data_IF_317489148240
#
_entry.id   IF_317489148240
#
_cell.length_a   1.000
_cell.length_b   1.000
_cell.length_c   1.000
_cell.angle_alpha   90.00
_cell.angle_beta   90.00
_cell.angle_gamma   90.00
#
_symmetry.space_group_name_H-M   'P 1'
#
loop_
_entity.id
_entity.type
_entity.pdbx_description
1 polymer ?
#
# COMPACT_ATOMS: atom_id res chain seq x y z
N UNK A 1 -20.37 11.76 -16.13
CA UNK A 1 -19.09 12.28 -15.60
C UNK A 1 -18.15 13.15 -16.19
N UNK A 2 -17.47 14.40 -15.37
CA UNK A 2 -17.20 15.75 -16.29
C UNK A 2 -15.46 15.52 -16.05
N UNK A 3 -14.88 15.13 -16.66
CA UNK A 3 -13.34 14.86 -16.30
C UNK A 3 -12.72 15.96 -16.35
N UNK A 4 -11.79 16.62 -15.52
CA UNK A 4 -10.66 17.78 -15.98
C UNK A 4 -9.61 17.69 -16.13
N UNK A 5 -8.96 17.83 -17.59
CA UNK A 5 -7.97 17.66 -17.81
C UNK A 5 -6.99 18.20 -17.08
N UNK A 6 -6.92 19.32 -16.95
CA UNK A 6 -5.84 20.45 -15.88
C UNK A 6 -6.06 19.55 -14.58
N UNK A 7 -6.73 18.45 -13.85
CA UNK A 7 -6.79 17.67 -12.71
C UNK A 7 -6.37 16.50 -12.78
N UNK A 8 -5.70 16.02 -14.07
CA UNK A 8 -5.93 14.38 -14.61
C UNK A 8 -4.73 14.05 -14.92
N UNK A 9 -3.95 13.23 -14.23
CA UNK A 9 -2.50 12.72 -14.99
C UNK A 9 -2.90 11.09 -15.71
N UNK A 10 -2.00 10.77 -16.51
CA UNK A 10 -2.09 9.14 -17.25
C UNK A 10 -0.87 8.58 -16.52
N UNK A 11 -0.90 7.28 -16.01
CA UNK A 11 0.30 6.45 -15.74
C UNK A 11 -0.24 5.18 -16.46
N UNK A 12 1.19 4.69 -17.21
CA UNK A 12 1.36 3.52 -17.94
C UNK A 12 1.74 2.22 -17.27
N UNK A 13 1.39 0.58 -16.57
CA UNK A 13 1.59 -0.16 -15.80
C UNK A 13 2.00 -1.42 -16.51
N UNK A 14 3.66 -1.17 -16.68
CA UNK A 14 4.16 -1.25 -17.70
C UNK A 14 5.51 -2.60 -17.09
N UNK A 15 6.19 -3.31 -17.86
CA UNK A 15 7.49 -4.14 -17.55
C UNK A 15 8.70 -3.20 -18.38
N UNK A 16 7.91 -2.46 -19.50
CA UNK A 16 9.28 -1.87 -19.91
C UNK A 16 8.10 -0.23 -20.44
N UNK A 17 8.87 0.92 -20.62
CA UNK A 17 8.83 2.24 -20.48
C UNK A 17 8.15 2.16 -21.91
N UNK A 18 6.45 2.25 -21.48
CA UNK A 18 6.40 2.34 -22.92
C UNK A 18 5.52 4.39 -22.64
N UNK A 19 5.30 4.89 -24.05
CA UNK A 19 4.53 6.33 -23.51
C UNK A 19 2.88 5.72 -24.55
N UNK A 20 2.28 6.49 -24.03
CA UNK A 20 0.17 6.33 -24.20
C UNK A 20 0.38 7.45 -24.31
N UNK A 21 -0.48 8.09 -25.58
CA UNK A 21 -1.36 9.00 -25.45
C UNK A 21 -2.09 9.10 -25.60
N UNK A 22 -2.53 9.55 -24.08
CA UNK A 22 -4.09 9.37 -23.89
C UNK A 22 -4.72 10.79 -23.93
N UNK A 23 -6.21 11.16 -24.63
CA UNK A 23 -6.39 12.00 -24.94
C UNK A 23 -7.93 11.86 -24.06
N UNK A 24 -8.37 13.56 -23.55
CA UNK A 24 -9.76 13.80 -23.06
C UNK A 24 -10.10 15.38 -23.97
N UNK A 25 -11.29 14.80 -24.05
CA UNK A 25 -11.30 16.66 -24.86
C UNK A 25 -10.37 16.87 -25.78
N UNK A 26 -9.60 16.29 -26.66
CA UNK A 26 -8.59 16.83 -27.23
C UNK A 26 -7.46 16.88 -26.49
N UNK A 27 -7.16 17.24 -25.52
CA UNK A 27 -5.84 17.53 -24.49
C UNK A 27 -5.41 16.14 -23.87
N UNK A 28 -4.40 16.37 -24.05
CA UNK A 28 -3.14 14.80 -23.70
C UNK A 28 -2.99 15.21 -22.51
N UNK A 29 -3.49 14.44 -21.42
CA UNK A 29 -3.00 14.11 -20.58
C UNK A 29 -1.52 13.76 -20.32
N UNK A 30 -1.07 14.73 -18.90
CA UNK A 30 0.47 14.30 -18.77
C UNK A 30 0.65 12.67 -18.18
N UNK A 31 1.84 12.04 -18.82
CA UNK A 31 1.54 10.99 -18.54
C UNK A 31 3.05 10.58 -17.52
N UNK A 32 2.31 10.26 -16.42
CA UNK A 32 3.62 10.00 -14.99
C UNK A 32 3.90 9.01 -14.81
N UNK A 33 5.03 8.90 -14.07
CA UNK A 33 5.83 7.53 -13.93
C UNK A 33 5.53 7.72 -12.18
N UNK A 34 5.25 8.00 -11.20
CA UNK A 34 4.55 8.47 -10.30
C UNK A 34 3.51 8.96 -9.81
N UNK A 35 2.69 8.33 -8.61
CA UNK A 35 1.35 8.94 -9.05
C UNK A 35 0.86 8.16 -7.18
N UNK A 36 0.25 9.80 -6.38
CA UNK A 36 0.31 9.40 -5.30
C UNK A 36 -1.56 9.16 -5.33
N UNK A 37 -2.06 8.59 -4.72
CA UNK A 37 -3.39 8.48 -4.46
C UNK A 37 -4.25 8.42 -3.34
N UNK A 38 -4.27 8.86 -2.10
CA UNK A 38 -5.13 8.62 -0.85
C UNK A 38 -3.88 8.18 -0.21
N UNK A 39 -2.69 8.53 -0.11
CA UNK A 39 -1.75 8.87 0.65
C UNK A 39 -1.02 6.90 0.21
N UNK A 40 -1.34 5.85 -0.94
CA UNK A 40 -0.67 5.19 -1.82
C UNK A 40 0.30 5.66 -2.76
N UNK A 41 1.40 5.34 -3.05
CA UNK A 41 2.25 5.67 -3.98
C UNK A 41 2.37 4.31 -5.51
N UNK A 42 1.76 4.69 -6.33
CA UNK A 42 1.94 3.61 -7.34
C UNK A 42 3.07 4.79 -8.80
N UNK A 43 3.40 3.39 -8.84
CA UNK A 43 5.02 3.46 -9.75
C UNK A 43 4.82 2.77 -10.95
N UNK A 44 5.08 3.53 -12.35
CA UNK A 44 4.78 2.79 -13.76
C UNK A 44 5.15 1.29 -13.92
N UNK A 45 6.65 1.38 -12.98
CA UNK A 45 6.98 -0.17 -12.98
C UNK A 45 6.24 -1.52 -11.81
N UNK A 46 4.73 -0.85 -11.59
CA UNK A 46 4.16 -1.67 -10.38
C UNK A 46 4.97 -1.90 -8.72
N UNK A 47 5.99 -1.39 -8.85
CA UNK A 47 6.80 -1.66 -7.37
C UNK A 47 6.16 -1.31 -6.30
N UNK A 48 6.21 -1.84 -5.27
CA UNK A 48 5.86 -0.97 -4.02
C UNK A 48 6.74 -0.45 -3.12
N UNK A 49 8.00 -1.07 -3.12
CA UNK A 49 9.19 -0.71 -2.45
C UNK A 49 9.27 0.83 -2.04
N UNK A 50 9.14 1.60 -2.81
CA UNK A 50 9.37 3.24 -2.73
C UNK A 50 8.38 3.66 -2.15
N UNK A 51 6.79 2.79 -1.97
CA UNK A 51 5.80 3.02 -1.04
C UNK A 51 6.20 2.58 0.31
N UNK A 52 6.78 1.62 0.40
CA UNK A 52 7.07 1.39 2.10
C UNK A 52 8.07 2.29 2.35
N UNK A 53 8.99 2.26 1.49
CA UNK A 53 10.29 3.34 2.34
C UNK A 53 9.97 4.62 2.42
N UNK A 54 8.97 5.57 2.00
CA UNK A 54 8.46 6.37 2.04
C UNK A 54 7.35 6.84 3.80
N UNK A 55 6.83 5.28 3.65
CA UNK A 55 6.09 5.37 4.86
C UNK A 55 7.06 5.32 6.01
N UNK A 56 8.09 3.95 5.91
CA UNK A 56 9.47 3.77 7.26
C UNK A 56 9.86 5.04 7.38
N UNK A 57 10.58 5.60 6.35
CA UNK A 57 10.82 7.12 6.59
C UNK A 57 9.83 8.21 7.30
N UNK A 58 8.25 8.45 7.07
CA UNK A 58 7.75 9.14 7.67
C UNK A 58 7.25 8.53 9.31
N UNK A 59 6.96 6.96 9.31
CA UNK A 59 7.29 6.33 11.29
C UNK A 59 8.49 6.81 11.79
N UNK A 60 9.42 6.36 11.14
CA UNK A 60 10.84 7.35 11.75
C UNK A 60 10.96 8.69 11.93
N UNK A 61 10.72 9.78 10.97
CA UNK A 61 10.39 10.97 11.34
C UNK A 61 9.18 11.14 12.53
N UNK A 62 8.67 11.00 12.68
CA UNK A 62 7.37 11.02 13.80
C UNK A 62 8.63 9.82 15.19
N UNK A 63 9.58 9.12 14.98
CA UNK A 63 9.84 8.94 16.61
C UNK A 63 10.85 9.84 16.39
N UNK A 64 11.91 10.65 15.50
CA UNK A 64 12.77 11.25 15.67
C UNK A 64 12.03 12.83 16.23
N UNK A 65 10.63 13.43 15.81
CA UNK A 65 10.22 14.59 16.17
C UNK A 65 10.00 14.43 17.94
N UNK A 66 9.50 12.85 18.36
CA UNK A 66 9.13 12.58 19.71
C UNK A 66 10.18 12.37 20.50
N UNK A 67 11.46 12.11 19.86
CA UNK A 67 12.70 11.39 20.59
C UNK A 67 13.01 12.23 21.74
N UNK A 68 13.04 13.56 21.91
CA UNK A 68 13.50 14.05 22.79
C UNK A 68 12.57 14.27 24.46
N UNK A 69 11.21 14.64 23.58
CA UNK A 69 10.33 15.14 24.59
C UNK A 69 9.75 13.76 25.03
N UNK A 70 9.50 12.32 24.52
CA UNK A 70 8.83 11.15 24.62
C UNK A 70 9.52 9.97 24.93
N UNK A 71 10.24 9.54 23.96
CA UNK A 71 10.88 8.59 23.71
C UNK A 71 11.44 7.98 25.23
N UNK A 72 12.83 8.90 25.12
CA UNK A 72 14.00 8.82 26.02
C UNK A 72 13.96 9.33 27.52
N UNK A 73 12.55 10.15 27.51
CA UNK A 73 12.15 10.80 28.59
C UNK A 73 11.98 9.61 29.91
N UNK A 74 12.06 9.90 30.93
CA UNK A 74 12.52 8.58 32.01
C UNK A 74 11.28 8.74 33.24
N UNK A 75 10.44 10.10 32.99
CA UNK A 75 9.54 10.02 33.98
C UNK A 75 8.73 9.59 33.08
N UNK A 76 8.35 9.58 31.57
CA UNK A 76 7.23 8.67 30.93
C UNK A 76 7.23 7.30 30.83
N UNK A 77 6.10 6.58 31.46
CA UNK A 77 6.01 4.98 31.66
C UNK A 77 6.34 4.46 30.19
N UNK A 78 6.91 2.41 30.18
CA UNK A 78 6.79 2.08 29.33
C UNK A 78 5.43 2.36 28.60
N UNK A 79 4.23 2.49 29.22
CA UNK A 79 2.95 2.18 28.77
C UNK A 79 2.48 3.72 28.25
N UNK A 80 2.81 4.56 28.16
CA UNK A 80 2.56 5.79 27.74
C UNK A 80 3.75 5.87 26.61
N UNK A 81 4.97 5.53 26.57
CA UNK A 81 5.75 5.55 24.93
C UNK A 81 4.49 4.34 24.07
N UNK A 82 4.54 3.19 24.60
CA UNK A 82 4.01 2.62 23.81
C UNK A 82 2.35 2.49 23.24
N UNK A 83 1.86 3.53 23.99
CA UNK A 83 0.39 4.03 23.30
C UNK A 83 0.74 4.47 22.33
N UNK A 84 1.65 5.51 22.35
CA UNK A 84 2.27 6.40 20.74
C UNK A 84 2.78 5.52 19.79
N UNK A 85 3.69 4.30 20.29
CA UNK A 85 3.78 3.31 19.41
C UNK A 85 2.37 2.59 18.48
N UNK A 86 1.40 2.55 19.17
CA UNK A 86 0.25 1.37 18.94
C UNK A 86 -0.48 3.13 18.07
N UNK A 87 -0.89 4.04 18.41
CA UNK A 87 -1.71 5.12 17.92
C UNK A 87 -1.28 6.13 16.93
N UNK A 88 0.31 6.03 16.84
CA UNK A 88 0.89 6.71 15.32
C UNK A 88 1.44 5.86 15.09
N UNK A 89 3.01 5.41 15.37
CA UNK A 89 3.59 4.70 14.79
C UNK A 89 3.16 3.38 13.89
N UNK A 90 2.11 2.89 14.34
CA UNK A 90 2.05 1.45 13.63
C UNK A 90 0.94 1.88 12.71
N UNK A 91 0.28 2.95 13.29
CA UNK A 91 -0.79 3.39 11.59
C UNK A 91 0.27 4.19 10.45
N UNK A 92 0.94 4.44 10.90
CA UNK A 92 2.03 5.91 9.78
C UNK A 92 2.71 4.67 9.16
N UNK A 93 3.17 3.19 9.58
CA UNK A 93 3.60 2.73 9.33
C UNK A 93 2.69 1.78 8.06
N UNK A 94 1.95 0.89 8.56
CA UNK A 94 1.12 0.31 8.32
C UNK A 94 -0.27 0.65 7.53
N UNK A 95 -0.02 1.98 6.64
CA UNK A 95 -1.73 2.24 6.17
C UNK A 95 -1.22 1.60 4.88
N UNK A 96 -2.34 0.88 4.45
CA UNK A 96 -2.55 0.60 3.22
C UNK A 96 -1.87 -0.99 2.80
N UNK A 97 -1.42 -1.72 4.11
CA UNK A 97 -0.42 -3.03 3.92
C UNK A 97 -1.42 -4.18 3.17
N UNK A 98 -2.36 -3.98 3.67
CA UNK A 98 -3.34 -4.94 2.40
C UNK A 98 -2.85 -5.36 1.54
N UNK A 99 -2.67 -4.06 0.71
CA UNK A 99 -2.07 -4.33 -0.93
C UNK A 99 -0.64 -4.63 -0.92
N UNK A 100 0.37 -4.55 -0.05
CA UNK A 100 1.82 -5.03 0.24
C UNK A 100 2.08 -6.24 -0.45
N UNK A 101 2.90 -6.74 -1.92
CA UNK A 101 3.41 -7.26 -1.51
C UNK A 101 4.26 -7.75 -0.45
N UNK A 102 4.61 -9.20 0.04
CA UNK A 102 5.22 -9.05 1.48
C UNK A 102 6.38 -10.10 0.77
N UNK A 103 7.48 -9.39 0.30
CA UNK A 103 9.06 -9.99 0.18
C UNK A 103 9.82 -10.12 1.66
N UNK A 104 10.83 -10.91 1.10
CA UNK A 104 12.11 -11.00 2.21
C UNK A 104 12.98 -9.51 2.58
N UNK A 105 12.54 -8.73 1.54
CA UNK A 105 13.13 -7.56 1.62
C UNK A 105 12.22 -6.28 2.34
N UNK A 106 10.74 -6.67 2.04
CA UNK A 106 9.78 -5.51 2.64
C UNK A 106 9.50 -5.99 4.39
N UNK A 107 9.53 -7.84 4.47
CA UNK A 107 9.63 -8.01 6.13
C UNK A 107 10.40 -7.65 6.86
N UNK A 108 11.64 -7.73 6.26
CA UNK A 108 13.17 -7.37 6.80
C UNK A 108 12.93 -6.03 7.00
N UNK A 109 12.70 -4.64 6.29
CA UNK A 109 12.56 -3.37 6.51
C UNK A 109 11.12 -3.24 7.45
N UNK A 110 10.65 -3.69 7.53
CA UNK A 110 9.12 -3.37 8.48
C UNK A 110 9.25 -3.81 9.75
N UNK A 111 10.41 -5.07 9.94
CA UNK A 111 10.81 -5.40 11.00
C UNK A 111 12.30 -4.70 11.64
N UNK A 112 13.17 -4.04 10.74
CA UNK A 112 14.05 -3.07 11.48
C UNK A 112 13.80 -1.87 11.54
N UNK A 113 12.55 -1.45 11.13
CA UNK A 113 11.50 -0.06 11.49
C UNK A 113 10.68 -0.53 13.16
N UNK A 114 10.07 -1.36 12.57
CA UNK A 114 9.72 -1.84 14.02
C UNK A 114 10.78 -1.65 15.38
N UNK A 115 11.48 -2.53 15.44
CA UNK A 115 12.49 -2.86 16.01
C UNK A 115 13.48 -2.03 16.86
N UNK A 116 13.40 -0.56 15.89
CA UNK A 116 14.34 0.47 16.05
C UNK A 116 13.42 1.33 16.73
N UNK A 117 11.99 1.64 17.06
CA UNK A 117 11.18 2.35 17.90
C UNK A 117 11.25 1.26 19.13
N UNK A 118 10.83 -0.41 19.33
CA UNK A 118 10.97 -0.92 20.45
C UNK A 118 11.97 -0.69 21.23
N UNK A 119 13.44 -0.82 20.68
CA UNK A 119 14.86 -0.40 21.12
C UNK A 119 15.13 0.18 22.09
N UNK A 120 14.40 1.51 21.99
CA UNK A 120 14.57 2.76 22.22
C UNK A 120 13.27 3.18 23.39
N UNK A 121 12.18 2.48 23.29
CA UNK A 121 11.15 2.55 24.45
C UNK A 121 12.07 1.58 26.03
N UNK A 122 12.49 0.32 25.17
CA UNK A 122 12.90 -0.60 26.16
C UNK A 122 14.35 0.25 27.00
N UNK A 123 14.56 1.35 26.28
CA UNK A 123 16.10 2.40 27.30
C UNK A 123 17.36 1.59 26.32
N UNK A 124 17.34 0.38 25.26
CA UNK A 124 18.65 0.05 24.70
C UNK A 124 19.35 0.88 24.24
N UNK A 125 20.33 0.65 23.71
CA UNK A 125 21.64 1.48 23.08
C UNK A 125 21.81 1.08 22.07
N UNK A 126 22.46 0.99 21.04
CA UNK A 126 22.93 0.21 19.69
C UNK A 126 23.62 -0.83 19.85
N UNK A 127 24.40 -0.29 20.76
CA UNK A 127 25.66 -1.66 21.40
C UNK A 127 24.98 -3.17 22.33
N UNK A 128 24.01 -2.93 22.70
CA UNK A 128 22.83 -3.86 23.25
C UNK A 128 23.07 -5.07 22.36
N UNK A 129 22.51 -6.29 22.65
CA UNK A 129 22.27 -7.59 21.51
C UNK A 129 20.70 -7.41 21.70
N UNK A 130 20.16 -6.91 20.71
CA UNK A 130 18.49 -6.96 20.34
C UNK A 130 18.19 -8.33 20.29
N UNK A 131 17.19 -9.19 21.31
CA UNK A 131 16.80 -10.47 21.12
C UNK A 131 15.19 -10.07 20.05
N UNK A 132 14.63 -11.57 20.10
CA UNK A 132 13.51 -11.30 19.25
C UNK A 132 11.89 -10.74 20.45
N UNK A 133 13.04 -11.69 21.78
CA UNK A 133 11.80 -11.10 22.83
C UNK A 133 11.43 -9.66 22.91
N UNK A 134 12.14 -8.81 22.44
CA UNK A 134 11.93 -7.45 23.17
C UNK A 134 10.11 -6.91 22.87
N UNK A 135 9.43 -7.59 22.03
CA UNK A 135 7.99 -7.45 21.42
C UNK A 135 7.60 -8.44 22.72
N UNK A 136 7.64 -9.26 22.81
CA UNK A 136 7.21 -10.18 24.22
C UNK A 136 7.44 -9.41 25.66
N UNK A 137 8.96 -8.38 26.05
CA UNK A 137 8.64 -8.23 27.16
C UNK A 137 8.16 -6.86 26.96
N UNK A 138 7.72 -6.17 26.37
CA UNK A 138 7.09 -5.17 26.06
C UNK A 138 5.64 -5.38 25.90
N UNK A 139 4.94 -6.87 25.89
CA UNK A 139 3.50 -7.11 25.54
C UNK A 139 2.93 -6.34 24.33
N UNK A 140 3.85 -6.71 23.38
CA UNK A 140 3.25 -6.04 21.91
C UNK A 140 3.75 -6.87 20.88
N UNK A 141 2.44 -7.45 20.05
CA UNK A 141 2.34 -8.08 18.75
C UNK A 141 3.23 -7.82 17.60
N UNK A 142 4.26 -8.48 17.41
CA UNK A 142 4.79 -8.21 15.91
C UNK A 142 4.22 -8.31 15.18
N UNK A 143 4.82 -6.83 14.39
CA UNK A 143 4.11 -5.94 13.50
C UNK A 143 3.55 -6.88 12.25
N UNK A 144 4.43 -7.75 12.07
CA UNK A 144 4.16 -8.41 10.96
C UNK A 144 2.54 -9.21 10.82
N UNK A 145 3.17 -9.81 12.04
CA UNK A 145 2.01 -10.64 12.06
C UNK A 145 0.20 -10.20 12.19
N UNK A 146 0.65 -8.73 12.48
CA UNK A 146 -0.48 -7.65 12.24
C UNK A 146 -1.38 -7.62 10.80
N UNK A 147 -0.06 -7.20 10.19
CA UNK A 147 0.02 -7.38 8.94
C UNK A 147 -0.19 -8.31 8.07
N UNK A 148 0.23 -9.52 8.22
CA UNK A 148 -0.03 -11.21 7.14
C UNK A 148 -1.98 -11.45 8.11
N UNK A 149 -2.21 -11.16 8.87
CA UNK A 149 -3.55 -11.50 9.68
C UNK A 149 -4.69 -10.07 9.46
N UNK A 150 -3.92 -9.42 8.47
CA UNK A 150 -4.94 -7.87 7.79
C UNK A 150 -5.05 -8.49 5.99
N UNK A 151 -4.27 -8.73 5.90
CA UNK A 151 -3.98 -9.77 4.44
C UNK A 151 -5.55 -10.54 4.01
N UNK A 152 -4.86 -11.60 5.41
CA UNK A 152 -5.56 -12.75 5.14
C UNK A 152 -7.35 -12.54 5.41
N UNK A 153 -7.65 -11.40 6.29
CA UNK A 153 -8.88 -10.78 6.43
C UNK A 153 -9.41 -10.49 5.08
N UNK A 154 -8.49 -9.62 4.39
CA UNK A 154 -8.92 -9.03 3.18
C UNK A 154 -8.63 -9.90 1.88
N UNK A 155 -8.26 -10.68 1.79
CA UNK A 155 -8.03 -11.75 0.96
C UNK A 155 -9.63 -12.30 1.18
N UNK A 156 -10.02 -12.62 2.48
CA UNK A 156 -11.16 -13.38 2.75
C UNK A 156 -12.07 -12.62 2.51
N UNK A 157 -12.29 -11.28 2.43
CA UNK A 157 -13.27 -10.33 2.11
C UNK A 157 -13.64 -10.41 0.52
N UNK A 158 -12.30 -10.70 -0.54
CA UNK A 158 -12.53 -10.45 -2.17
C UNK A 158 -12.55 -11.75 -1.55
N UNK A 159 -12.92 -13.27 -1.48
CA UNK A 159 -13.14 -14.22 -2.02
C UNK A 159 -14.62 -14.49 -1.50
N UNK A 160 -15.02 -14.09 -1.05
CA UNK A 160 -16.48 -13.75 -0.29
C UNK A 160 -17.68 -12.86 -1.34
N UNK A 161 -17.11 -11.55 -2.04
CA UNK A 161 -17.31 -10.65 -2.51
C UNK A 161 -18.40 -10.83 -3.73
N UNK A 162 -19.62 -10.55 -3.50
CA UNK A 162 -20.76 -10.81 -4.46
C UNK A 162 -20.25 -10.03 -6.02
N UNK A 163 -21.00 -10.64 -7.09
CA UNK A 163 -20.43 -10.23 -8.77
C UNK A 163 -21.12 -8.74 -8.82
N UNK A 164 -20.49 -8.02 -9.41
CA UNK A 164 -20.99 -6.09 -9.72
C UNK A 164 -20.04 -5.68 -8.88
N UNK A 165 -18.74 -6.04 -7.94
CA UNK A 165 -17.82 -5.47 -7.37
C UNK A 165 -16.75 -5.24 -8.22
N UNK A 166 -16.17 -4.05 -8.69
CA UNK A 166 -14.97 -3.89 -9.25
C UNK A 166 -13.61 -4.91 -8.58
N UNK A 167 -13.45 -4.55 -7.38
CA UNK A 167 -12.21 -5.00 -6.48
C UNK A 167 -12.25 -7.21 -6.79
N UNK A 168 -13.68 -7.32 -6.26
CA UNK A 168 -13.40 -9.01 -6.42
C UNK A 168 -13.50 -9.26 -7.90
N UNK A 169 -14.16 -8.77 -8.68
CA UNK A 169 -13.87 -9.07 -10.37
C UNK A 169 -12.55 -8.85 -10.80
N UNK A 170 -11.72 -7.49 -10.84
CA UNK A 170 -10.30 -7.77 -11.08
C UNK A 170 -9.68 -8.89 -10.35
N UNK A 171 -9.77 -9.40 -9.31
CA UNK A 171 -9.50 -10.42 -8.28
C UNK A 171 -9.65 -11.40 -9.46
N UNK A 172 -10.52 -11.94 -9.75
CA UNK A 172 -11.10 -12.69 -10.62
C UNK A 172 -10.65 -13.04 -12.00
N UNK A 173 -9.82 -11.93 -12.73
CA UNK A 173 -10.26 -11.50 -13.64
C UNK A 173 -8.66 -12.42 -14.17
N UNK A 174 -8.64 -13.35 -14.96
CA UNK A 174 -7.45 -13.85 -15.73
C UNK A 174 -6.90 -12.87 -16.74
N UNK A 175 -5.79 -12.36 -16.05
CA UNK A 175 -4.92 -11.85 -17.42
C UNK A 175 -4.37 -12.99 -18.65
N UNK A 176 -4.81 -13.23 -19.84
CA UNK A 176 -4.37 -13.85 -20.50
C UNK A 176 -3.14 -13.04 -21.08
N UNK A 177 -1.99 -13.24 -20.44
CA UNK A 177 -0.79 -12.82 -21.15
C UNK A 177 -0.37 -13.81 -22.60
N UNK A 178 0.06 -13.11 -23.80
CA UNK A 178 -0.10 -13.80 -25.03
C UNK A 178 1.40 -14.62 -24.54
N UNK A 179 1.32 -15.44 -24.33
CA UNK A 179 2.56 -16.76 -24.39
C UNK A 179 2.47 -17.10 -25.92
N UNK A 180 3.58 -16.16 -26.51
CA UNK A 180 4.25 -16.95 -27.87
C UNK A 180 3.12 -17.62 -28.42
N UNK A 181 2.85 -16.50 -30.08
CA UNK A 181 1.86 -17.33 -30.96
C UNK A 181 2.71 -18.23 -31.43
N UNK A 182 2.07 -19.73 -31.98
CA UNK A 182 2.35 -20.50 -32.45
C UNK A 182 1.54 -20.15 -34.12
N UNK A 183 1.86 -20.09 -35.17
CA UNK A 183 1.20 -19.86 -36.43
C UNK A 183 0.59 -20.97 -36.95
N UNK A 184 -0.38 -21.20 -36.43
CA UNK A 184 -0.99 -21.82 -36.83
C UNK A 184 -2.59 -21.94 -36.52
N UNK A 185 -3.17 -21.32 -35.86
CA UNK A 185 -4.65 -20.96 -35.76
C UNK A 185 -5.08 -19.42 -35.20
N UNK A 186 -6.19 -18.99 -36.29
CA UNK A 186 -7.41 -17.90 -36.09
C UNK A 186 -8.04 -18.76 -35.29
N UNK A 187 -7.49 -17.66 -34.31
CA UNK A 187 -9.09 -17.83 -33.00
C UNK A 187 -9.17 -16.58 -33.08
N UNK A 188 -10.47 -16.36 -32.82
CA UNK A 188 -10.74 -15.07 -32.64
C UNK A 188 -10.50 -14.16 -31.84
N UNK A 189 -10.12 -12.67 -32.27
CA UNK A 189 -9.83 -11.51 -31.47
C UNK A 189 -10.97 -11.10 -30.48
N UNK A 190 -10.89 -11.54 -29.45
CA UNK A 190 -12.43 -11.21 -28.25
C UNK A 190 -11.67 -9.68 -27.86
N UNK A 191 -12.10 -8.69 -28.59
CA UNK A 191 -12.07 -7.54 -28.42
C UNK A 191 -12.83 -7.51 -27.00
N UNK A 192 -12.28 -6.86 -25.62
CA UNK A 192 -13.42 -6.39 -24.79
C UNK A 192 -13.56 -5.30 -25.28
N UNK A 193 -14.59 -5.34 -25.88
CA UNK A 193 -15.94 -3.82 -25.87
C UNK A 193 -15.99 -3.73 -24.45
N UNK A 194 -15.77 -3.06 -24.22
CA UNK A 194 -16.12 -2.40 -22.91
C UNK A 194 -17.27 -1.39 -23.16
N UNK A 195 -18.29 -1.80 -22.95
CA UNK A 195 -19.69 -1.53 -23.71
C UNK A 195 -20.03 -0.49 -22.02
N UNK A 196 -19.57 1.10 -22.46
CA UNK A 196 -19.78 1.71 -21.39
C UNK A 196 -21.33 1.64 -20.92
N UNK A 197 -22.14 0.58 -20.44
CA UNK A 197 -23.16 0.51 -20.16
C UNK A 197 -23.37 -0.42 -18.98
N UNK A 198 -22.40 -0.18 -17.86
CA UNK A 198 -22.97 -0.72 -16.22
C UNK A 198 -22.83 0.36 -15.77
N UNK A 199 -22.38 1.72 -15.68
CA UNK A 199 -22.81 3.17 -14.96
C UNK A 199 -24.11 2.49 -14.47
N UNK A 200 -24.73 2.07 -13.77
CA UNK A 200 -26.27 2.04 -12.97
C UNK A 200 -26.27 3.19 -12.35
N UNK A 201 -26.58 3.89 -12.63
CA UNK A 201 -27.12 5.23 -12.02
C UNK A 201 -27.16 5.37 -10.78
N UNK A 202 -26.21 5.48 -9.80
CA UNK A 202 -25.97 5.52 -7.76
C UNK A 202 -26.60 7.48 -7.86
N UNK A 203 -27.59 7.56 -7.93
CA UNK A 203 -28.19 8.94 -6.88
C UNK A 203 -27.95 8.46 -6.16
N UNK A 204 -26.67 9.29 -5.44
CA UNK A 204 -26.83 9.87 -4.21
C UNK A 204 -26.99 10.89 -3.61
N UNK A 205 -28.36 11.18 -3.00
CA UNK A 205 -28.67 12.38 -2.71
C UNK A 205 -28.00 13.16 -1.13
N UNK A 206 -27.43 13.89 -1.22
CA UNK A 206 -27.01 14.76 0.10
C UNK A 206 -27.68 16.11 -0.18
N UNK A 207 -28.46 15.50 1.36
CA UNK A 207 -29.41 17.05 1.60
C UNK A 207 -28.37 17.55 2.51
N UNK A 208 -28.34 18.99 2.27
CA UNK A 208 -27.57 20.59 3.23
C UNK A 208 -28.03 20.11 4.57
#
# INVERSE_FOLDING_TARGET
MKISTSKSEAMVLNRKKVECLLRVKEEILPQVDEFKYLGVLFTSEGRMDQGVDRRIGAASAVIWTLHRSVVVKRELSQKAKLSIYRSIFVPTLTCGHELWVMTERTRSRVQVAEMSFLRRVAGLSLRDRVSSAIQEDLGVEPLLLRVERSQMRWLGHLVRMPPGRLPGEVFRARLVGDHREDPGHVGETMSLDWSGNAWGSLRMSWKK
#
